data_IF_488915679312
#
_entry.id   IF_488915679312
#
_cell.length_a   1.000
_cell.length_b   1.000
_cell.length_c   1.000
_cell.angle_alpha   90.00
_cell.angle_beta   90.00
_cell.angle_gamma   90.00
#
_symmetry.space_group_name_H-M   'P 1'
#
loop_
_entity.id
_entity.type
_entity.pdbx_description
1 polymer ?
#
# COMPACT_ATOMS: atom_id res chain seq x y z
N UNK A 1 -2.76 9.02 -3.75
CA UNK A 1 -1.94 9.64 -4.96
C UNK A 1 -0.61 10.15 -4.78
N UNK A 2 0.14 9.57 -6.04
CA UNK A 2 1.82 10.41 -5.82
C UNK A 2 2.30 11.98 -6.22
N UNK A 3 2.76 12.33 -5.21
CA UNK A 3 3.53 13.60 -5.44
C UNK A 3 3.59 13.92 -7.15
N UNK A 4 3.86 12.86 -7.78
CA UNK A 4 3.90 13.09 -9.30
C UNK A 4 2.83 13.51 -9.81
N UNK A 5 2.00 13.17 -9.84
CA UNK A 5 0.52 13.39 -10.26
C UNK A 5 0.30 12.53 -11.56
N UNK A 6 1.63 11.17 -11.48
CA UNK A 6 1.02 10.47 -12.14
C UNK A 6 0.80 9.27 -12.23
N UNK A 7 0.61 8.87 -11.06
CA UNK A 7 0.45 7.52 -10.68
C UNK A 7 -0.62 7.77 -8.71
N UNK A 8 -1.78 6.31 -9.38
CA UNK A 8 -2.47 6.11 -7.92
C UNK A 8 -2.31 5.13 -7.04
N UNK A 9 -1.93 5.46 -5.66
CA UNK A 9 -1.51 3.95 -4.56
C UNK A 9 -2.89 4.05 -4.46
N UNK A 10 -3.44 2.77 -3.67
CA UNK A 10 -4.31 2.31 -3.29
C UNK A 10 -4.89 0.99 -2.73
N UNK A 11 -5.47 0.53 -1.63
CA UNK A 11 -5.50 -0.80 -1.34
C UNK A 11 -6.45 -1.75 -2.06
N UNK A 12 -6.06 -3.09 -2.30
CA UNK A 12 -7.20 -4.09 -3.33
C UNK A 12 -6.56 -4.89 -2.93
N UNK A 13 -7.26 -6.23 -2.40
CA UNK A 13 -6.98 -7.52 -2.43
C UNK A 13 -7.16 -8.65 -3.90
N UNK A 14 -6.67 -7.82 -4.94
CA UNK A 14 -6.82 -8.50 -6.22
C UNK A 14 -5.54 -9.69 -6.15
N UNK A 15 -4.73 -9.72 -5.32
CA UNK A 15 -4.00 -10.86 -5.63
C UNK A 15 -4.34 -12.13 -4.86
N UNK A 16 -5.35 -11.97 -3.82
CA UNK A 16 -5.61 -13.05 -2.82
C UNK A 16 -7.13 -13.40 -3.59
N UNK A 17 -7.28 -14.90 -3.96
CA UNK A 17 -8.12 -15.60 -4.35
C UNK A 17 -9.17 -15.78 -3.16
N UNK A 18 -9.10 -15.47 -2.12
CA UNK A 18 -9.74 -15.70 -0.79
C UNK A 18 -10.39 -14.25 -0.76
N UNK A 19 -10.22 -13.47 -0.95
CA UNK A 19 -10.35 -11.83 -1.46
C UNK A 19 -10.18 -11.09 0.47
N UNK A 20 -9.22 -11.61 1.40
CA UNK A 20 -9.25 -11.70 2.53
C UNK A 20 -8.09 -10.72 3.02
N UNK A 21 -7.09 -10.71 2.54
CA UNK A 21 -6.19 -10.16 2.15
C UNK A 21 -5.85 -8.35 1.58
N UNK A 22 -5.60 -7.52 1.89
CA UNK A 22 -5.09 -6.07 1.05
C UNK A 22 -3.77 -6.31 1.00
N UNK A 23 -3.24 -5.78 -0.30
CA UNK A 23 -2.15 -5.32 -0.15
C UNK A 23 -2.33 -3.64 -0.87
N UNK A 24 -1.02 -2.88 -1.07
CA UNK A 24 -1.07 -1.86 -1.85
C UNK A 24 -0.82 -1.91 -3.01
N UNK A 25 -1.45 -1.45 -3.67
CA UNK A 25 -0.94 -1.59 -5.23
C UNK A 25 -0.88 0.13 -5.80
N UNK A 26 0.14 0.55 -6.96
CA UNK A 26 0.11 1.21 -7.56
C UNK A 26 -0.12 0.86 -9.27
N UNK A 27 -1.02 2.75 -10.29
CA UNK A 27 -1.59 2.66 -10.84
C UNK A 27 -1.35 3.53 -11.55
N UNK A 28 -0.57 3.91 -12.97
CA UNK A 28 -1.24 5.24 -13.94
C UNK A 28 -2.33 5.95 -13.55
N UNK A 29 -2.15 7.22 -13.81
CA UNK A 29 -3.78 7.54 -13.82
C UNK A 29 -4.70 7.43 -15.16
N UNK A 30 -3.68 7.09 -16.33
CA UNK A 30 -4.41 6.79 -17.42
C UNK A 30 -4.54 4.93 -16.80
N UNK A 31 -4.55 4.18 -16.19
CA UNK A 31 -4.98 3.12 -16.01
C UNK A 31 -4.14 2.27 -16.37
N UNK A 32 -3.10 2.11 -16.92
CA UNK A 32 -1.92 1.21 -16.89
C UNK A 32 -0.90 1.41 -15.65
N UNK A 33 0.03 0.17 -15.99
CA UNK A 33 1.01 0.17 -15.25
C UNK A 33 0.95 -0.16 -14.20
N UNK A 34 -0.19 -1.41 -13.67
CA UNK A 34 -1.08 -1.74 -12.33
C UNK A 34 0.53 -2.84 -11.99
N UNK A 35 0.69 -2.25 -10.57
CA UNK A 35 1.61 -2.96 -9.66
C UNK A 35 1.25 -3.11 -8.19
N UNK A 36 1.93 -4.31 -8.07
CA UNK A 36 1.97 -4.14 -6.79
C UNK A 36 3.33 -3.79 -6.04
N UNK A 37 2.90 -3.34 -4.39
CA UNK A 37 3.71 -2.88 -3.59
C UNK A 37 4.13 -3.41 -2.31
N UNK A 38 2.96 -4.13 -1.54
CA UNK A 38 3.34 -4.89 -0.23
C UNK A 38 3.11 -6.26 -0.50
N UNK A 39 4.02 -7.03 -0.57
CA UNK A 39 4.01 -8.73 -1.06
C UNK A 39 3.85 -9.69 0.46
N UNK A 40 4.04 -8.88 2.08
CA UNK A 40 3.80 -9.74 2.87
C UNK A 40 2.26 -10.59 3.24
N UNK A 41 2.14 -11.59 3.59
CA UNK A 41 1.01 -12.25 3.98
C UNK A 41 0.04 -11.97 5.74
N UNK A 42 -0.27 -10.50 5.24
CA UNK A 42 -0.47 -9.14 6.18
C UNK A 42 -1.30 -8.44 5.84
N UNK A 43 -2.62 -7.65 6.37
CA UNK A 43 -2.81 -7.00 5.46
C UNK A 43 -2.32 -5.01 5.56
N UNK A 44 -2.65 -5.20 4.50
CA UNK A 44 -2.08 -3.29 4.20
C UNK A 44 -2.82 -2.56 3.54
N UNK A 45 -3.35 -1.00 4.12
CA UNK A 45 -4.08 -0.24 3.40
C UNK A 45 -3.64 1.14 3.95
N UNK A 46 -4.76 2.20 3.83
CA UNK A 46 -4.07 3.62 4.20
C UNK A 46 -3.11 3.89 3.56
N UNK A 47 -2.12 3.80 2.26
CA UNK A 47 -1.60 4.46 2.08
C UNK A 47 -1.40 6.14 1.80
N UNK A 48 -0.15 6.49 2.04
CA UNK A 48 -0.39 8.50 2.10
C UNK A 48 1.52 8.42 1.81
N UNK A 49 1.40 9.02 0.23
CA UNK A 49 2.94 9.61 0.13
C UNK A 49 3.20 10.97 1.47
N UNK A 50 4.83 10.59 1.54
CA UNK A 50 5.07 12.27 2.03
C UNK A 50 4.94 13.27 0.90
N UNK A 51 5.09 14.67 1.12
CA UNK A 51 4.55 15.92 0.17
C UNK A 51 5.65 15.80 -0.92
N UNK A 52 7.16 14.92 -0.26
CA UNK A 52 8.30 14.97 -1.31
C UNK A 52 8.60 13.81 -2.25
N UNK A 53 7.20 12.99 -1.59
CA UNK A 53 7.31 11.54 -2.56
C UNK A 53 8.80 10.34 -2.34
N UNK A 54 9.21 11.15 -1.28
CA UNK A 54 10.31 10.24 -0.60
C UNK A 54 10.19 8.93 0.32
N UNK A 55 8.65 9.19 0.88
CA UNK A 55 8.30 8.35 1.74
C UNK A 55 6.95 7.73 1.94
N UNK A 56 6.51 6.46 1.97
CA UNK A 56 5.20 6.39 2.04
C UNK A 56 4.65 5.41 3.47
N UNK A 57 3.60 6.35 4.32
CA UNK A 57 3.13 5.58 5.34
C UNK A 57 2.16 4.72 4.99
N UNK A 58 1.48 3.59 5.44
CA UNK A 58 0.33 2.69 5.92
C UNK A 58 0.28 2.12 7.08
N UNK A 59 -0.92 1.51 7.11
CA UNK A 59 -1.25 0.35 8.58
C UNK A 59 -1.36 -0.95 7.60
N UNK A 60 -0.87 -1.80 8.77
CA UNK A 60 -0.98 -3.47 8.42
C UNK A 60 -0.86 -4.01 10.29
N UNK A 61 -1.64 -5.31 10.08
CA UNK A 61 -1.25 -5.99 10.73
C UNK A 61 -0.08 -6.64 10.98
N UNK A 62 1.07 -6.53 10.48
CA UNK A 62 2.22 -7.14 10.89
C UNK A 62 3.15 -6.56 11.82
N UNK A 63 3.24 -7.75 12.50
CA UNK A 63 3.48 -8.00 13.99
C UNK A 63 2.61 -7.53 15.15
N UNK A 64 1.42 -7.75 14.79
CA UNK A 64 0.50 -7.70 15.81
C UNK A 64 0.65 -8.69 16.69
N UNK A 65 0.16 -8.12 17.66
CA UNK A 65 -0.31 -9.03 19.14
C UNK A 65 -1.06 -9.26 19.50
N UNK A 66 -2.09 -8.69 18.82
CA UNK A 66 -3.78 -8.85 19.17
C UNK A 66 -4.25 -8.71 18.16
N UNK A 67 -5.67 -9.38 18.33
CA UNK A 67 -6.79 -9.61 17.36
C UNK A 67 -7.09 -8.19 16.89
N UNK A 68 -7.26 -7.41 15.51
CA UNK A 68 -7.61 -6.14 15.06
C UNK A 68 -6.52 -5.34 15.72
N UNK A 69 -5.44 -5.48 15.95
CA UNK A 69 -4.14 -4.51 16.00
C UNK A 69 -3.89 -4.10 14.47
N UNK A 70 -3.60 -2.89 14.25
CA UNK A 70 -3.23 -2.13 12.89
C UNK A 70 -1.47 -1.00 13.64
N UNK A 71 -0.84 -1.91 13.08
CA UNK A 71 0.79 -0.85 13.19
C UNK A 71 0.55 -0.08 12.21
N UNK A 72 1.54 0.89 12.53
CA UNK A 72 1.95 2.39 11.43
C UNK A 72 3.09 2.13 11.06
N UNK A 73 3.37 1.98 9.04
CA UNK A 73 4.57 2.08 8.89
C UNK A 73 5.28 2.71 8.08
N UNK A 74 6.37 3.34 8.24
CA UNK A 74 7.07 4.06 7.52
C UNK A 74 7.96 3.24 6.43
N UNK A 75 7.74 4.07 4.86
CA UNK A 75 8.89 3.17 4.20
C UNK A 75 9.35 4.15 3.62
N UNK A 76 10.81 4.27 3.36
CA UNK A 76 11.48 5.02 1.96
C UNK A 76 11.28 4.26 0.74
N UNK A 77 10.32 5.89 0.12
CA UNK A 77 10.21 5.06 -1.29
C UNK A 77 11.66 5.44 -2.40
N UNK A 78 11.87 4.03 -3.09
CA UNK A 78 12.90 4.30 -4.72
C UNK A 78 11.81 4.02 -5.47
N UNK A 79 12.07 5.33 -6.26
CA UNK A 79 11.16 5.24 -7.56
C UNK A 79 12.41 4.48 -8.88
#
# INVERSE_FOLDING_TARGET
MHPNSQQIVFSSNLHDPTRRTFALWLVNVDGSGLERVTYADSFASFPMFSRDGTRLVFCSDRNATAPRELNVFLADWVA
#
